data_IF_884999848663
#
_entry.id   IF_884999848663
#
_cell.length_a   1.000
_cell.length_b   1.000
_cell.length_c   1.000
_cell.angle_alpha   90.00
_cell.angle_beta   90.00
_cell.angle_gamma   90.00
#
_symmetry.space_group_name_H-M   'P 1'
#
loop_
_entity.id
_entity.type
_entity.pdbx_description
1 polymer ?
#
# COMPACT_ATOMS: atom_id res chain seq x y z
N UNK A 1 1.14 -10.31 7.00
CA UNK A 1 -0.20 -10.46 7.60
C UNK A 1 -0.77 -9.38 8.62
N UNK A 2 -1.74 -8.06 8.02
CA UNK A 2 -1.67 -7.41 9.92
C UNK A 2 -2.91 -7.42 10.47
N UNK A 3 -2.77 -7.08 11.14
CA UNK A 3 -3.33 -7.10 12.53
C UNK A 3 -3.67 -6.03 13.12
N UNK A 4 -5.33 -5.97 13.62
CA UNK A 4 -5.69 -4.61 14.34
C UNK A 4 -5.10 -4.57 15.76
N UNK A 5 -4.53 -2.99 15.87
CA UNK A 5 -3.79 -2.40 16.75
C UNK A 5 -4.97 -3.00 18.12
N UNK A 6 -5.93 -2.67 18.40
CA UNK A 6 -7.08 -2.85 19.20
C UNK A 6 -7.46 -4.34 19.84
N UNK A 7 -7.33 -5.11 18.98
CA UNK A 7 -7.93 -6.70 19.31
C UNK A 7 -7.04 -7.59 18.71
N UNK A 8 -5.90 -7.42 18.06
CA UNK A 8 -4.99 -8.33 17.47
C UNK A 8 -5.48 -9.00 16.22
N UNK A 9 -7.22 -8.63 16.00
CA UNK A 9 -7.33 -9.63 14.93
C UNK A 9 -6.95 -9.36 13.79
N UNK A 10 -6.92 -10.66 12.85
CA UNK A 10 -6.36 -10.75 11.77
C UNK A 10 -7.18 -10.04 10.72
N UNK A 11 -6.24 -8.98 9.60
CA UNK A 11 -7.22 -8.07 9.01
C UNK A 11 -6.91 -8.43 7.15
N UNK A 12 -7.92 -9.03 6.32
CA UNK A 12 -7.40 -9.57 5.47
C UNK A 12 -6.06 -8.40 4.71
N UNK A 13 -5.29 -8.97 4.15
CA UNK A 13 -4.05 -8.40 3.12
C UNK A 13 -5.09 -7.53 1.97
N UNK A 14 -6.06 -8.16 1.38
CA UNK A 14 -6.75 -7.48 0.09
C UNK A 14 -7.50 -6.07 0.40
N UNK A 15 -8.09 -6.31 1.92
CA UNK A 15 -8.81 -5.25 2.83
C UNK A 15 -7.57 -4.24 2.67
N UNK A 16 -6.32 -4.17 2.95
CA UNK A 16 -5.07 -3.52 3.53
C UNK A 16 -4.65 -2.49 2.33
N UNK A 17 -4.43 -3.95 1.22
CA UNK A 17 -4.10 -3.22 -0.32
C UNK A 17 -5.25 -2.25 -0.62
N UNK A 18 -6.30 -2.35 -0.95
CA UNK A 18 -7.51 -1.55 -1.08
C UNK A 18 -7.74 -0.13 -0.38
N UNK A 19 -7.24 -0.15 1.05
CA UNK A 19 -7.26 0.93 1.99
C UNK A 19 -6.36 2.48 1.54
N UNK A 20 -7.05 3.48 1.74
CA UNK A 20 -6.44 4.62 0.48
C UNK A 20 -6.57 5.31 1.72
N UNK A 21 -5.62 6.49 1.82
CA UNK A 21 -5.56 7.85 2.81
C UNK A 21 -6.83 8.26 2.83
N UNK A 22 -7.90 8.04 2.16
CA UNK A 22 -9.28 8.79 1.85
C UNK A 22 -10.53 6.95 2.76
N UNK A 23 -9.87 6.34 2.55
CA UNK A 23 -11.01 4.44 2.97
C UNK A 23 -10.74 4.35 4.56
N UNK A 24 -11.64 4.35 5.20
CA UNK A 24 -11.49 3.65 6.40
C UNK A 24 -11.94 2.32 6.75
N UNK A 25 -11.13 1.31 7.08
CA UNK A 25 -11.56 -0.58 7.68
C UNK A 25 -12.10 -0.61 9.09
N UNK A 26 -13.42 -0.35 8.78
CA UNK A 26 -14.03 -1.31 10.34
C UNK A 26 -13.41 -2.65 10.42
N UNK A 27 -13.23 -2.50 11.77
CA UNK A 27 -12.78 -4.24 12.07
C UNK A 27 -13.54 -4.75 12.11
N UNK A 28 -14.09 -6.11 11.85
CA UNK A 28 -15.41 -6.82 11.88
C UNK A 28 -15.01 -7.61 13.35
N UNK A 29 -13.85 -7.11 14.12
CA UNK A 29 -14.32 -8.13 15.90
C UNK A 29 -14.38 -6.91 16.49
N UNK A 30 -13.83 -6.03 17.01
CA UNK A 30 -13.62 -4.48 17.76
C UNK A 30 -14.78 -3.56 17.52
N UNK A 31 -15.61 -3.93 16.01
CA UNK A 31 -16.37 -2.31 15.73
C UNK A 31 -15.58 -0.94 15.31
N UNK A 32 -13.95 -1.03 15.74
CA UNK A 32 -13.30 0.54 14.87
C UNK A 32 -13.13 0.53 13.97
N UNK A 33 -12.75 1.96 13.70
CA UNK A 33 -12.48 2.26 12.20
C UNK A 33 -10.63 2.06 11.93
N UNK A 34 -10.34 1.88 11.44
CA UNK A 34 -8.86 1.97 11.20
C UNK A 34 -8.48 2.15 9.81
N UNK A 35 -7.13 3.20 10.27
CA UNK A 35 -7.13 4.12 9.09
C UNK A 35 -5.29 4.03 9.12
N UNK A 36 -4.55 4.43 7.80
CA UNK A 36 -3.52 4.55 7.89
C UNK A 36 -2.67 5.53 8.72
N UNK A 37 -1.47 4.88 9.13
CA UNK A 37 -0.66 5.76 9.73
C UNK A 37 0.63 6.53 8.70
N UNK A 38 0.21 7.63 8.21
CA UNK A 38 1.07 8.71 6.98
C UNK A 38 2.52 8.35 7.39
N UNK A 39 2.58 9.14 8.77
CA UNK A 39 3.52 9.25 9.80
C UNK A 39 5.04 8.17 9.35
N UNK A 40 4.25 6.50 9.53
CA UNK A 40 5.18 5.46 9.88
C UNK A 40 5.15 4.91 8.76
N UNK A 41 4.05 5.28 7.54
CA UNK A 41 4.39 4.77 6.34
C UNK A 41 5.02 5.72 4.98
N UNK A 42 5.18 6.80 4.90
CA UNK A 42 5.93 7.77 4.28
C UNK A 42 7.70 7.27 3.92
N UNK A 43 8.18 6.50 4.64
CA UNK A 43 9.65 5.86 4.27
C UNK A 43 9.41 4.85 3.38
N UNK A 44 8.54 3.62 2.77
CA UNK A 44 8.69 2.76 2.01
C UNK A 44 7.69 3.21 1.22
N UNK A 45 6.75 4.25 1.11
CA UNK A 45 6.12 5.42 0.39
C UNK A 45 6.97 5.70 -0.76
N UNK A 46 7.98 6.69 0.21
CA UNK A 46 9.24 7.35 -0.73
C UNK A 46 10.26 6.70 -1.98
N UNK A 47 10.17 5.27 -0.85
CA UNK A 47 11.53 4.46 -1.73
C UNK A 47 10.42 4.15 -3.20
N UNK A 48 9.77 3.49 -3.00
CA UNK A 48 8.43 3.41 -4.26
C UNK A 48 8.62 3.93 -4.88
N UNK A 49 8.09 5.53 -4.95
CA UNK A 49 7.78 6.60 -5.94
C UNK A 49 9.11 7.09 -6.32
N UNK A 50 10.22 6.97 -5.96
CA UNK A 50 11.38 6.78 -6.47
C UNK A 50 11.72 6.43 -7.37
N UNK A 51 11.86 4.84 -7.17
CA UNK A 51 11.96 3.87 -8.21
C UNK A 51 11.16 3.59 -9.05
N UNK A 52 10.06 4.21 -8.97
CA UNK A 52 9.17 4.44 -9.60
C UNK A 52 9.20 5.00 -10.97
N UNK A 53 9.31 6.52 -10.64
CA UNK A 53 9.89 7.25 -11.09
C UNK A 53 10.80 6.85 -12.29
N UNK A 54 12.02 6.25 -11.82
CA UNK A 54 12.89 6.01 -12.76
C UNK A 54 12.29 4.73 -14.21
N UNK A 55 11.91 3.80 -13.23
CA UNK A 55 11.76 2.67 -14.17
C UNK A 55 10.00 2.82 -15.49
N UNK A 56 9.79 3.60 -15.04
CA UNK A 56 8.38 4.27 -15.85
C UNK A 56 9.02 4.67 -17.11
N UNK A 57 9.75 6.26 -16.99
CA UNK A 57 10.58 6.83 -18.03
C UNK A 57 11.02 6.14 -18.75
N UNK A 58 12.01 4.53 -18.45
CA UNK A 58 12.74 3.95 -18.54
C UNK A 58 12.08 2.74 -20.09
N UNK A 59 10.88 2.31 -19.42
CA UNK A 59 10.01 1.11 -20.16
C UNK A 59 8.87 2.23 -20.72
N UNK A 60 8.77 3.56 -20.86
CA UNK A 60 7.95 4.06 -21.50
C UNK A 60 8.94 4.41 -23.21
N UNK A 61 10.27 4.82 -22.54
CA UNK A 61 11.02 5.11 -23.71
C UNK A 61 11.34 3.66 -24.61
N UNK A 62 11.56 2.41 -24.13
CA UNK A 62 11.84 1.37 -24.82
C UNK A 62 10.24 1.23 -25.35
N UNK A 63 9.11 1.38 -24.92
CA UNK A 63 7.97 1.34 -25.94
C UNK A 63 7.78 2.06 -26.85
N UNK A 64 8.38 3.45 -27.18
CA UNK A 64 8.13 3.97 -27.75
C UNK A 64 9.08 4.03 -29.02
N UNK A 65 10.50 3.39 -28.47
CA UNK A 65 11.58 3.00 -29.03
C UNK A 65 11.22 1.89 -29.88
N UNK A 66 10.02 0.94 -29.55
CA UNK A 66 9.83 -0.30 -30.31
C UNK A 66 11.18 -1.63 -29.80
N UNK A 67 11.26 -1.15 -28.66
CA UNK A 67 12.49 -1.94 -27.51
C UNK A 67 12.12 -2.79 -26.82
N UNK A 68 10.38 -2.74 -27.00
CA UNK A 68 9.97 -3.18 -25.69
C UNK A 68 9.78 -4.83 -25.70
N UNK A 69 10.89 -5.18 -24.78
CA UNK A 69 10.60 -6.67 -24.66
C UNK A 69 10.13 -7.03 -23.58
N UNK A 70 10.60 -8.59 -23.34
CA UNK A 70 10.52 -9.67 -22.44
C UNK A 70 10.98 -8.73 -20.71
N UNK A 71 11.96 -8.14 -21.00
CA UNK A 71 12.72 -8.17 -19.91
C UNK A 71 12.12 -6.50 -19.02
N UNK A 72 11.18 -5.55 -20.10
CA UNK A 72 10.30 -4.60 -19.78
C UNK A 72 9.24 -5.03 -18.49
N UNK A 73 8.46 -6.24 -19.58
CA UNK A 73 7.62 -6.91 -18.37
C UNK A 73 7.78 -7.42 -17.03
N UNK A 74 9.01 -8.38 -17.48
CA UNK A 74 9.31 -8.93 -15.81
C UNK A 74 10.69 -7.63 -14.84
N UNK A 75 10.01 -6.21 -15.49
CA UNK A 75 10.75 -5.20 -14.45
C UNK A 75 9.81 -4.94 -13.45
N UNK A 76 8.63 -4.58 -14.49
CA UNK A 76 7.34 -4.13 -14.28
C UNK A 76 6.44 -5.19 -13.22
N UNK A 77 6.33 -6.25 -13.78
CA UNK A 77 6.30 -7.38 -12.59
C UNK A 77 7.15 -7.55 -11.21
N UNK A 78 8.15 -7.12 -10.92
CA UNK A 78 9.26 -7.63 -10.16
C UNK A 78 8.61 -6.58 -9.41
N UNK A 79 8.74 -4.95 -9.93
CA UNK A 79 8.50 -3.82 -8.86
C UNK A 79 7.08 -4.01 -8.65
N UNK A 80 5.92 -4.72 -9.55
CA UNK A 80 4.76 -4.23 -8.74
C UNK A 80 4.80 -5.57 -7.25
N UNK A 81 5.76 -6.55 -7.58
CA UNK A 81 5.60 -7.47 -6.46
C UNK A 81 6.62 -6.88 -5.53
N UNK A 82 7.30 -6.27 -5.60
CA UNK A 82 7.74 -5.43 -4.60
C UNK A 82 6.96 -4.54 -3.86
N UNK A 83 6.47 -3.41 -4.40
CA UNK A 83 5.14 -2.97 -4.39
C UNK A 83 4.31 -3.31 -3.02
N UNK A 84 3.76 -4.49 -3.64
CA UNK A 84 3.06 -5.50 -2.55
C UNK A 84 3.60 -5.75 -1.60
N UNK A 85 4.84 -6.50 -1.43
CA UNK A 85 5.13 -7.19 -0.64
C UNK A 85 5.48 -5.79 0.45
N UNK A 86 6.64 -4.78 0.08
CA UNK A 86 6.57 -3.19 1.15
C UNK A 86 5.25 -2.88 1.56
N UNK A 87 4.46 -2.98 1.22
CA UNK A 87 2.58 -2.37 1.21
C UNK A 87 2.31 -3.45 2.49
N UNK A 88 2.67 -4.79 2.04
CA UNK A 88 2.15 -5.70 3.26
C UNK A 88 2.86 -5.90 4.39
N UNK A 89 4.42 -5.59 4.50
CA UNK A 89 5.52 -5.66 5.76
C UNK A 89 5.57 -4.45 6.54
N UNK A 90 5.27 -3.30 5.66
CA UNK A 90 5.38 -2.05 6.54
C UNK A 90 4.34 -1.24 6.59
N UNK A 91 2.96 -1.48 6.07
CA UNK A 91 1.54 -0.87 6.66
C UNK A 91 1.42 -1.00 7.99
N UNK A 92 1.72 -0.26 8.47
CA UNK A 92 1.04 0.49 10.16
C UNK A 92 -0.39 0.83 10.18
N UNK A 93 -1.19 -0.25 10.74
CA UNK A 93 -2.67 0.93 11.27
C UNK A 93 -2.61 1.46 12.12
N UNK A 94 -3.66 2.02 12.32
CA UNK A 94 -3.70 3.09 13.24
C UNK A 94 -5.24 3.53 14.25
N UNK A 95 -5.82 3.43 14.80
CA UNK A 95 -7.43 3.84 15.03
C UNK A 95 -7.61 5.27 15.13
N UNK A 96 -8.68 5.24 13.83
CA UNK A 96 -9.27 6.77 13.48
C UNK A 96 -10.17 7.21 14.66
N UNK A 97 -9.75 7.65 15.84
CA UNK A 97 -10.13 8.72 16.43
C UNK A 97 -10.91 9.63 16.43
N UNK A 98 -10.80 10.35 15.22
CA UNK A 98 -11.30 11.16 14.42
C UNK A 98 -12.93 10.74 14.05
N UNK A 99 -12.63 9.80 12.82
CA UNK A 99 -14.01 9.61 12.61
C UNK A 99 -14.77 8.85 13.81
N UNK A 100 -14.31 8.39 14.60
CA UNK A 100 -15.07 7.96 15.81
C UNK A 100 -15.42 9.27 16.82
N UNK A 101 -15.23 9.77 16.39
CA UNK A 101 -15.92 10.93 17.49
C UNK A 101 -17.15 12.19 16.41
N UNK A 102 -17.12 11.77 14.87
CA UNK A 102 -18.39 11.90 14.55
C UNK A 102 -18.86 11.12 14.55
N UNK A 103 -18.82 9.72 14.41
CA UNK A 103 -20.21 8.78 13.88
C UNK A 103 -20.09 7.89 15.23
N UNK A 104 -19.98 8.11 16.36
CA UNK A 104 -20.81 7.65 17.93
C UNK A 104 -21.64 8.29 18.35
#
# INVERSE_FOLDING_TARGET
MIHCPNCNNKISSRKVICLTNFNNIQCKKCGRYLTFNKRKNFLPGVILTIIGALILPYTICNFIYNNFGIIDIVLILLWISLGIFFTLKFTKLEIDEEYEKYYK
#
